data_IF_198644628900
#
_entry.id   IF_198644628900
#
_cell.length_a   1.000
_cell.length_b   1.000
_cell.length_c   1.000
_cell.angle_alpha   90.00
_cell.angle_beta   90.00
_cell.angle_gamma   90.00
#
_symmetry.space_group_name_H-M   'P 1'
#
loop_
_entity.id
_entity.type
_entity.pdbx_description
1 polymer ?
#
# COMPACT_ATOMS: atom_id res chain seq x y z
N UNK A 1 -18.89 8.50 13.32
CA UNK A 1 -18.80 6.76 14.16
C UNK A 1 -17.38 6.68 15.18
N UNK A 2 -16.26 7.65 15.16
CA UNK A 2 -15.55 7.16 16.70
C UNK A 2 -16.72 8.02 17.92
N UNK A 3 -16.84 9.37 17.89
CA UNK A 3 -17.78 9.77 18.85
C UNK A 3 -19.10 9.49 18.83
N UNK A 4 -19.68 8.55 17.76
CA UNK A 4 -20.91 8.08 18.15
C UNK A 4 -20.86 7.05 19.32
N UNK A 5 -19.46 6.08 19.13
CA UNK A 5 -19.99 5.11 20.12
C UNK A 5 -18.81 5.31 21.04
N UNK A 6 -18.20 6.07 21.35
CA UNK A 6 -17.47 6.10 22.54
C UNK A 6 -18.14 8.13 23.50
N UNK A 7 -19.00 8.84 22.91
CA UNK A 7 -19.30 9.92 23.33
C UNK A 7 -18.35 11.39 23.45
N UNK A 8 -17.15 11.05 23.43
CA UNK A 8 -16.01 12.08 22.51
C UNK A 8 -15.51 12.01 21.69
N UNK A 9 -15.27 13.11 20.57
CA UNK A 9 -14.56 13.22 19.83
C UNK A 9 -12.76 12.72 19.95
N UNK A 10 -12.11 12.51 18.66
CA UNK A 10 -10.84 12.19 18.82
C UNK A 10 -9.90 12.93 18.05
N UNK A 11 -9.42 13.39 18.69
CA UNK A 11 -8.66 14.57 18.78
C UNK A 11 -7.00 14.25 17.26
N UNK A 12 -7.01 15.09 16.47
CA UNK A 12 -5.99 14.68 15.61
C UNK A 12 -4.79 14.17 15.90
N UNK A 13 -4.25 14.54 17.05
CA UNK A 13 -2.82 14.50 17.19
C UNK A 13 -3.08 12.45 17.96
N UNK A 14 -4.15 11.93 18.69
CA UNK A 14 -3.89 11.01 18.67
C UNK A 14 -4.66 10.07 17.15
N UNK A 15 -5.26 10.35 16.13
CA UNK A 15 -4.74 9.31 15.22
C UNK A 15 -3.64 9.75 14.69
N UNK A 16 -2.87 10.57 14.42
CA UNK A 16 -1.31 11.31 13.97
C UNK A 16 -0.70 9.88 14.67
N UNK A 17 -0.77 9.78 16.01
CA UNK A 17 -0.04 8.54 16.64
C UNK A 17 -0.29 7.40 16.54
N UNK A 18 -1.80 7.21 16.80
CA UNK A 18 -2.11 6.07 15.64
C UNK A 18 -1.62 5.30 14.54
N UNK A 19 -1.38 6.27 13.07
CA UNK A 19 -1.08 5.85 12.27
C UNK A 19 0.89 5.72 12.04
N UNK A 20 1.47 6.22 13.16
CA UNK A 20 2.72 6.08 12.75
C UNK A 20 3.12 4.90 13.85
N UNK A 21 2.39 4.72 15.51
CA UNK A 21 2.65 3.64 16.07
C UNK A 21 2.21 1.96 14.76
N UNK A 22 1.12 2.13 13.97
CA UNK A 22 1.01 1.12 13.40
C UNK A 22 0.88 1.03 11.64
N UNK A 23 2.46 0.71 11.03
CA UNK A 23 2.66 1.22 9.64
C UNK A 23 1.49 0.73 8.65
N UNK A 24 0.66 -0.36 9.19
CA UNK A 24 -0.34 -1.33 8.47
C UNK A 24 -1.15 -0.14 8.04
N UNK A 25 -1.29 0.68 9.22
CA UNK A 25 -2.86 1.84 8.48
C UNK A 25 -2.24 2.61 7.77
N UNK A 26 -1.05 3.67 7.81
CA UNK A 26 -0.64 4.32 6.67
C UNK A 26 -0.47 3.73 5.46
N UNK A 27 0.18 2.59 5.63
CA UNK A 27 0.00 1.80 3.91
C UNK A 27 -1.19 1.28 3.63
N UNK A 28 -1.95 0.68 4.10
CA UNK A 28 -3.19 0.77 3.67
C UNK A 28 -4.10 2.36 3.14
N UNK A 29 -4.41 3.23 3.92
CA UNK A 29 -4.09 4.42 3.26
C UNK A 29 -3.72 5.09 2.36
N UNK A 30 -2.55 4.62 2.17
CA UNK A 30 -1.83 5.48 0.78
C UNK A 30 -1.47 4.04 -0.67
N UNK A 31 -2.45 2.88 -0.52
CA UNK A 31 -3.06 2.78 -1.32
C UNK A 31 -4.22 2.77 -1.64
N UNK A 32 -4.86 3.07 -0.82
CA UNK A 32 -5.89 3.13 -0.86
C UNK A 32 -6.34 4.91 -1.45
N UNK A 33 -5.50 5.70 -1.30
CA UNK A 33 -5.34 7.12 -1.86
C UNK A 33 -4.32 7.06 -3.12
N UNK A 34 -3.87 5.72 -3.35
CA UNK A 34 -3.16 6.08 -4.67
C UNK A 34 -4.17 5.22 -5.71
N UNK A 35 -5.08 4.49 -4.95
CA UNK A 35 -5.91 3.93 -5.79
C UNK A 35 -6.98 5.13 -6.70
N UNK A 36 -7.25 5.93 -5.53
CA UNK A 36 -8.18 6.87 -5.84
C UNK A 36 -7.84 8.03 -6.83
N UNK A 37 -6.56 8.19 -6.22
CA UNK A 37 -5.92 9.22 -7.39
C UNK A 37 -6.07 8.59 -8.93
N UNK A 38 -5.83 7.60 -8.96
CA UNK A 38 -5.31 6.74 -10.56
C UNK A 38 -7.09 6.40 -10.74
N UNK A 39 -8.77 6.58 -10.05
CA UNK A 39 -9.29 6.23 -10.26
C UNK A 39 -10.06 7.82 -11.05
N UNK A 40 -9.61 9.00 -10.18
CA UNK A 40 -10.74 9.86 -10.37
C UNK A 40 -10.29 11.19 -10.16
N UNK A 41 -8.72 10.77 -9.58
CA UNK A 41 -8.36 12.59 -9.83
C UNK A 41 -7.29 12.89 -11.31
N UNK A 42 -6.81 11.73 -11.73
CA UNK A 42 -5.55 12.12 -12.77
C UNK A 42 -6.56 12.39 -14.02
N UNK A 43 -5.86 13.47 -14.78
CA UNK A 43 -6.50 14.05 -15.65
C UNK A 43 -6.61 13.00 -17.26
N UNK A 44 -5.55 11.97 -17.37
CA UNK A 44 -5.38 11.04 -18.78
C UNK A 44 -5.38 9.78 -17.87
N UNK A 45 -5.25 9.18 -18.94
CA UNK A 45 -5.26 7.73 -18.97
C UNK A 45 -5.80 7.29 -17.60
N UNK A 46 -7.19 7.67 -17.20
CA UNK A 46 -8.02 6.89 -15.77
C UNK A 46 -8.79 5.81 -16.45
N UNK A 47 -9.00 5.07 -15.70
CA UNK A 47 -9.89 3.79 -15.59
C UNK A 47 -9.36 2.47 -15.34
N UNK A 48 -10.01 1.37 -15.93
CA UNK A 48 -9.47 -0.28 -14.51
C UNK A 48 -8.55 -0.59 -15.65
N UNK A 49 -8.75 -0.57 -16.77
CA UNK A 49 -7.93 -1.44 -17.86
C UNK A 49 -5.84 -1.40 -17.95
N UNK A 50 -5.57 -0.07 -17.07
CA UNK A 50 -4.13 -0.21 -17.39
C UNK A 50 -3.73 0.07 -15.68
N UNK A 51 -4.48 -0.19 -14.56
CA UNK A 51 -3.68 -0.04 -13.30
C UNK A 51 -4.26 -1.42 -12.63
N UNK A 52 -3.23 -1.46 -11.18
CA UNK A 52 -3.96 -2.36 -10.12
C UNK A 52 -5.28 -2.44 -9.90
N UNK A 53 -5.83 -3.41 -9.43
CA UNK A 53 -7.16 -3.41 -8.80
C UNK A 53 -6.81 -2.76 -7.50
N UNK A 54 -7.84 -2.02 -6.79
CA UNK A 54 -8.26 -1.63 -5.85
C UNK A 54 -7.91 -2.60 -4.46
N UNK A 55 -8.84 -3.86 -4.57
CA UNK A 55 -7.89 -4.82 -3.70
C UNK A 55 -6.05 -5.00 -3.81
N UNK A 56 -5.74 -4.85 -5.03
CA UNK A 56 -4.24 -5.71 -5.45
C UNK A 56 -4.03 -4.19 -4.44
N UNK A 57 -4.13 -3.45 -4.10
CA UNK A 57 -3.44 -2.45 -3.18
C UNK A 57 -3.68 -2.17 -1.76
N UNK A 58 -4.75 -2.52 -1.82
CA UNK A 58 -4.39 -3.33 -0.10
C UNK A 58 -3.74 -4.55 0.78
N UNK A 59 -2.80 -5.33 -0.49
CA UNK A 59 -2.17 -6.03 -0.12
C UNK A 59 -0.73 -4.80 0.41
N UNK A 60 -0.69 -3.72 0.43
CA UNK A 60 0.37 -2.75 0.92
C UNK A 60 0.42 -2.99 2.34
N UNK A 61 -0.67 -3.70 3.42
CA UNK A 61 -1.00 -3.82 4.28
C UNK A 61 -0.04 -4.64 5.02
N UNK A 62 0.42 -5.62 4.12
CA UNK A 62 1.53 -6.61 4.51
C UNK A 62 2.88 -6.37 4.45
N UNK A 63 3.13 -5.27 3.38
CA UNK A 63 4.41 -4.44 3.59
C UNK A 63 5.69 -4.68 4.90
N UNK A 64 5.06 -4.16 6.26
CA UNK A 64 5.79 -4.23 7.73
C UNK A 64 6.09 -5.57 7.66
N UNK A 65 4.96 -6.51 7.70
CA UNK A 65 5.33 -7.80 8.25
C UNK A 65 6.22 -8.79 7.17
N UNK A 66 6.29 -8.17 6.03
CA UNK A 66 7.73 -9.11 5.23
C UNK A 66 8.44 -8.14 4.92
N UNK A 67 10.08 -8.89 4.49
CA UNK A 67 11.17 -8.77 4.10
C UNK A 67 11.12 -8.44 2.84
N UNK A 68 10.52 -9.54 2.08
CA UNK A 68 10.14 -9.83 0.52
C UNK A 68 8.90 -9.83 -0.11
N UNK A 69 8.55 -9.03 -1.13
CA UNK A 69 7.38 -9.31 -1.01
C UNK A 69 7.36 -9.42 -2.87
N UNK A 70 6.09 -10.38 -2.89
CA UNK A 70 6.59 -11.39 -4.48
C UNK A 70 5.74 -11.15 -5.36
N UNK A 71 5.33 -9.89 -6.24
CA UNK A 71 4.17 -10.10 -7.66
C UNK A 71 4.51 -10.35 -8.82
N UNK A 72 3.39 -11.03 -9.30
CA UNK A 72 3.51 -11.03 -10.97
C UNK A 72 2.96 -9.79 -11.64
N UNK A 73 1.93 -9.54 -10.91
CA UNK A 73 1.68 -8.31 -11.86
C UNK A 73 2.14 -6.44 -11.64
N UNK A 74 2.85 -6.23 -12.59
CA UNK A 74 3.66 -5.10 -12.89
C UNK A 74 2.86 -4.08 -12.51
N UNK A 75 1.88 -3.47 -12.76
CA UNK A 75 1.17 -2.27 -12.43
C UNK A 75 1.03 -2.70 -10.83
N UNK A 76 0.83 -3.43 -9.98
CA UNK A 76 0.86 -3.82 -8.66
C UNK A 76 2.53 -3.74 -8.09
N UNK A 77 3.42 -3.78 -8.48
CA UNK A 77 4.84 -3.91 -8.19
C UNK A 77 5.10 -2.65 -8.26
N UNK A 78 4.47 -2.02 -9.42
CA UNK A 78 5.31 -0.52 -9.50
C UNK A 78 4.37 0.53 -8.19
N UNK A 79 3.04 0.58 -7.97
CA UNK A 79 2.68 0.90 -6.78
C UNK A 79 3.00 0.55 -5.80
N UNK A 80 3.04 -1.01 -5.18
CA UNK A 80 3.82 -0.79 -3.93
C UNK A 80 5.05 -0.48 -3.93
N UNK A 81 6.10 -0.68 -4.96
CA UNK A 81 7.01 0.06 -4.57
C UNK A 81 7.46 2.11 -4.30
N UNK A 82 5.79 2.55 -4.89
CA UNK A 82 5.48 3.82 -4.58
C UNK A 82 5.59 3.90 -2.88
N UNK A 83 4.70 3.20 -2.97
CA UNK A 83 4.09 3.53 -1.30
C UNK A 83 4.99 2.50 -0.28
N UNK A 84 5.70 1.86 -0.41
CA UNK A 84 6.93 1.26 0.55
C UNK A 84 7.53 2.40 0.48
N UNK A 85 7.57 3.72 0.16
CA UNK A 85 8.46 4.62 0.39
C UNK A 85 7.95 5.24 2.14
N UNK A 86 6.14 5.17 2.41
CA UNK A 86 6.30 5.01 3.61
C UNK A 86 5.94 4.07 4.30
N UNK A 87 6.35 2.99 3.94
CA UNK A 87 7.16 2.02 4.88
C UNK A 87 8.11 2.21 5.73
N UNK A 88 8.35 2.32 6.96
CA UNK A 88 9.14 2.56 7.98
C UNK A 88 10.14 1.34 7.89
N UNK A 89 9.63 -0.11 7.86
CA UNK A 89 10.25 -0.88 7.86
C UNK A 89 10.65 -1.56 6.16
N UNK A 90 11.39 -0.89 5.09
CA UNK A 90 11.79 -1.04 4.40
C UNK A 90 11.32 -2.78 3.30
N UNK A 91 10.51 -2.96 2.43
CA UNK A 91 10.50 -4.45 2.19
C UNK A 91 10.60 -4.15 0.87
N UNK A 92 11.62 -5.59 0.57
CA UNK A 92 12.08 -5.76 -1.05
C UNK A 92 10.86 -5.94 -1.69
N UNK A 93 10.48 -5.38 -2.94
CA UNK A 93 9.50 -6.16 -3.86
C UNK A 93 10.02 -6.14 -5.21
N UNK A 94 9.47 -7.15 -5.27
CA UNK A 94 10.40 -8.34 -6.80
C UNK A 94 9.78 -8.61 -7.59
N UNK A 95 9.17 -8.78 -8.78
CA UNK A 95 8.10 -9.46 -9.67
C UNK A 95 8.79 -11.22 -9.92
N UNK A 96 7.57 -12.05 -9.72
CA UNK A 96 7.96 -13.15 -9.63
C UNK A 96 9.24 -13.73 -10.68
N UNK A 97 9.82 -13.39 -11.83
CA UNK A 97 10.81 -13.29 -12.36
C UNK A 97 11.71 -13.34 -12.02
N UNK A 98 12.26 -11.63 -10.92
CA UNK A 98 13.25 -11.45 -10.46
C UNK A 98 13.98 -12.46 -9.31
N UNK A 99 12.32 -12.93 -8.58
CA UNK A 99 12.69 -13.62 -7.44
C UNK A 99 13.11 -15.63 -8.16
N UNK A 100 12.30 -15.69 -8.79
CA UNK A 100 12.98 -17.14 -9.29
C UNK A 100 14.17 -16.80 -10.11
N UNK A 101 14.71 -15.95 -10.85
CA UNK A 101 16.35 -15.63 -11.41
C UNK A 101 17.48 -16.21 -9.40
N UNK A 102 17.13 -15.20 -8.53
CA UNK A 102 17.60 -15.31 -7.29
C UNK A 102 17.57 -16.75 -7.11
N UNK A 103 16.13 -17.37 -7.15
CA UNK A 103 16.29 -18.54 -6.38
C UNK A 103 17.12 -19.93 -6.77
N UNK A 104 17.05 -19.69 -8.26
CA UNK A 104 17.57 -20.78 -9.32
C UNK A 104 19.20 -20.68 -9.61
N UNK A 105 19.88 -19.54 -9.57
CA UNK A 105 21.35 -19.12 -9.46
C UNK A 105 21.93 -19.05 -8.00
N UNK A 106 21.62 -20.62 -7.24
CA UNK A 106 22.05 -20.83 -5.85
C UNK A 106 23.32 -22.00 -6.69
#
# INVERSE_FOLDING_TARGET
MYKEFTGVDLPCEKVREFLSDIPHWSLYLAGWAHAIYHRAIRDANYGTRLKPGTIDLWCAVYLPSCHIFVTNDGPQLRALRLINVFNPRKTRILSYKEFRKRLLIR
#
